data_IF_013060902891
#
_entry.id   IF_013060902891
#
_cell.length_a   1.000
_cell.length_b   1.000
_cell.length_c   1.000
_cell.angle_alpha   90.00
_cell.angle_beta   90.00
_cell.angle_gamma   90.00
#
_symmetry.space_group_name_H-M   'P 1'
#
loop_
_entity.id
_entity.type
_entity.pdbx_description
1 polymer ?
#
# COMPACT_ATOMS: atom_id res chain seq x y z
N UNK A 1 -54.17 14.49 25.50
CA UNK A 1 -52.94 13.90 25.32
C UNK A 1 -52.49 14.19 24.28
N UNK A 2 -51.68 15.13 23.64
CA UNK A 2 -51.08 15.33 22.62
C UNK A 2 -49.47 14.26 22.41
N UNK A 3 -49.85 13.40 21.43
CA UNK A 3 -48.49 12.63 21.27
C UNK A 3 -47.47 13.38 20.72
N UNK A 4 -46.42 13.39 21.89
CA UNK A 4 -45.08 14.30 20.95
C UNK A 4 -44.56 13.80 20.00
N UNK A 5 -44.61 14.19 18.25
CA UNK A 5 -44.13 13.82 17.34
C UNK A 5 -42.90 14.23 18.13
N UNK A 6 -41.69 13.06 17.89
CA UNK A 6 -40.54 13.50 17.86
C UNK A 6 -39.77 13.42 16.16
N UNK A 7 -39.60 14.91 16.23
CA UNK A 7 -38.62 15.11 15.32
C UNK A 7 -37.46 14.78 15.24
N UNK A 8 -37.28 13.68 14.31
CA UNK A 8 -35.55 12.96 14.51
C UNK A 8 -35.17 13.93 13.42
N UNK A 9 -34.28 15.40 13.74
CA UNK A 9 -33.33 16.13 13.53
C UNK A 9 -32.52 15.72 12.67
N UNK A 10 -32.64 15.59 11.38
CA UNK A 10 -31.42 15.04 10.78
C UNK A 10 -30.34 16.18 10.53
N UNK A 11 -28.91 15.31 11.36
CA UNK A 11 -27.84 16.56 11.56
C UNK A 11 -26.63 16.19 10.88
N UNK A 12 -26.45 15.36 10.28
CA UNK A 12 -24.91 14.60 9.50
C UNK A 12 -25.88 13.94 7.94
N UNK A 13 -24.94 13.49 7.28
CA UNK A 13 -25.14 13.20 6.18
C UNK A 13 -25.33 11.38 6.55
N UNK A 14 -26.89 10.81 6.10
CA UNK A 14 -26.97 9.13 6.46
C UNK A 14 -26.12 8.18 6.20
N UNK A 15 -24.96 8.74 5.54
CA UNK A 15 -23.79 8.03 5.39
C UNK A 15 -23.06 7.69 6.48
N UNK A 16 -22.60 9.18 6.98
CA UNK A 16 -21.83 9.61 8.33
C UNK A 16 -22.41 8.73 9.55
N UNK A 17 -23.39 9.30 9.40
CA UNK A 17 -23.95 9.02 10.46
C UNK A 17 -24.20 7.25 10.59
N UNK A 18 -24.60 6.17 9.99
CA UNK A 18 -24.38 5.45 10.10
C UNK A 18 -22.57 4.66 10.06
N UNK A 19 -22.18 5.29 9.46
CA UNK A 19 -20.62 4.80 9.66
C UNK A 19 -19.75 5.21 10.84
N UNK A 20 -19.84 6.09 11.83
CA UNK A 20 -19.90 6.66 13.10
C UNK A 20 -20.67 5.54 13.67
N UNK A 21 -22.01 5.57 13.55
CA UNK A 21 -22.81 4.68 14.10
C UNK A 21 -22.26 2.73 14.29
N UNK A 22 -21.94 2.23 13.65
CA UNK A 22 -21.11 1.32 13.43
C UNK A 22 -20.17 1.30 14.15
N UNK A 23 -19.08 2.32 13.92
CA UNK A 23 -17.75 2.29 14.73
C UNK A 23 -18.03 2.53 16.57
N UNK A 24 -18.77 3.17 16.51
CA UNK A 24 -18.87 3.10 18.14
C UNK A 24 -19.69 2.21 18.82
N UNK A 25 -20.58 1.61 17.73
CA UNK A 25 -21.15 0.21 18.43
C UNK A 25 -20.25 -0.98 18.82
N UNK A 26 -19.00 -0.69 17.42
CA UNK A 26 -18.12 -1.76 17.95
C UNK A 26 -17.06 -1.38 18.88
N UNK A 27 -16.35 -0.27 19.30
CA UNK A 27 -15.73 0.04 20.37
C UNK A 27 -16.83 -0.22 21.57
N UNK A 28 -17.78 -0.11 21.81
CA UNK A 28 -18.58 0.15 22.81
C UNK A 28 -18.22 0.30 24.41
N UNK A 29 -17.57 1.28 24.10
CA UNK A 29 -16.83 1.90 24.94
C UNK A 29 -18.05 3.53 25.02
N UNK A 30 -18.45 3.40 26.32
CA UNK A 30 -19.02 4.96 26.68
C UNK A 30 -18.85 6.38 26.28
N UNK A 31 -19.17 6.60 25.42
CA UNK A 31 -18.78 8.59 24.84
C UNK A 31 -17.90 9.14 26.04
N UNK A 32 -18.87 9.31 27.44
CA UNK A 32 -17.58 10.03 28.51
C UNK A 32 -16.04 9.17 28.42
N UNK A 33 -16.29 8.11 28.53
CA UNK A 33 -15.08 7.04 28.89
C UNK A 33 -14.27 7.43 27.79
N UNK A 34 -14.68 7.49 26.34
CA UNK A 34 -13.69 8.11 25.24
C UNK A 34 -12.71 8.92 25.34
N UNK A 35 -14.02 10.07 25.36
CA UNK A 35 -13.94 11.57 26.03
C UNK A 35 -12.59 11.55 27.04
N UNK A 36 -12.13 10.94 28.16
CA UNK A 36 -11.52 11.11 29.05
C UNK A 36 -10.21 10.17 28.35
N UNK A 37 -9.89 9.03 28.00
CA UNK A 37 -9.35 7.99 27.42
C UNK A 37 -8.61 8.84 26.36
N UNK A 38 -9.18 9.48 25.40
CA UNK A 38 -8.40 10.28 24.79
C UNK A 38 -7.82 11.64 25.34
N UNK A 39 -8.06 12.36 25.97
CA UNK A 39 -7.17 13.39 26.83
C UNK A 39 -5.80 12.73 27.70
N UNK A 40 -6.10 11.26 28.03
CA UNK A 40 -4.57 10.82 29.00
C UNK A 40 -4.02 9.88 28.28
N UNK A 41 -4.33 9.62 27.01
CA UNK A 41 -3.72 8.51 26.49
C UNK A 41 -3.41 7.30 26.84
N UNK A 42 -4.66 6.96 27.36
CA UNK A 42 -5.34 5.61 27.77
C UNK A 42 -5.36 4.66 27.08
N UNK A 43 -3.98 3.83 26.61
CA UNK A 43 -3.32 2.59 25.74
C UNK A 43 -4.37 1.40 26.33
N UNK A 44 -4.71 1.11 27.48
CA UNK A 44 -5.88 0.13 28.23
C UNK A 44 -6.91 -0.31 27.63
N UNK A 45 -7.57 1.54 27.40
CA UNK A 45 -9.08 1.33 27.57
C UNK A 45 -9.28 1.40 25.91
N UNK A 46 -8.20 1.96 24.89
CA UNK A 46 -8.44 2.15 23.56
C UNK A 46 -7.21 2.09 23.01
N UNK A 47 -7.47 0.70 22.26
CA UNK A 47 -6.54 -0.43 21.74
C UNK A 47 -6.10 0.35 19.97
N UNK A 48 -5.31 0.04 19.27
CA UNK A 48 -4.60 0.42 18.30
C UNK A 48 -5.85 0.50 17.48
N UNK A 49 -6.41 -0.44 17.49
CA UNK A 49 -8.16 -0.78 16.34
C UNK A 49 -8.97 0.12 16.70
N UNK A 50 -9.32 0.29 17.63
CA UNK A 50 -10.03 1.57 18.21
C UNK A 50 -9.93 3.06 17.91
N UNK A 51 -7.96 3.64 18.27
CA UNK A 51 -7.77 4.50 17.74
C UNK A 51 -7.92 4.40 15.98
N UNK A 52 -7.34 3.47 15.53
CA UNK A 52 -7.73 3.67 13.87
C UNK A 52 -9.11 3.83 13.22
N UNK A 53 -10.19 2.69 14.00
CA UNK A 53 -11.62 3.52 13.88
C UNK A 53 -12.07 4.13 14.48
N UNK A 54 -11.82 5.53 15.45
CA UNK A 54 -12.10 6.68 15.82
C UNK A 54 -11.12 7.50 14.72
N UNK A 55 -10.11 7.18 14.29
CA UNK A 55 -9.61 8.64 13.48
C UNK A 55 -9.93 8.44 12.09
N UNK A 56 -10.49 7.67 11.64
CA UNK A 56 -11.70 7.29 10.36
C UNK A 56 -12.99 7.90 10.15
N UNK A 57 -13.77 8.06 11.19
CA UNK A 57 -14.45 8.55 11.35
C UNK A 57 -14.63 10.01 12.38
N UNK A 58 -13.48 10.81 11.73
CA UNK A 58 -13.64 12.17 12.50
C UNK A 58 -14.52 13.34 11.22
N UNK A 59 -15.76 13.94 12.15
CA UNK A 59 -16.07 14.86 11.04
C UNK A 59 -15.48 15.99 10.15
N UNK A 60 -15.93 15.94 9.16
CA UNK A 60 -15.71 16.92 8.28
C UNK A 60 -15.70 17.96 8.64
N UNK A 61 -15.40 18.91 8.51
CA UNK A 61 -15.50 20.65 8.26
C UNK A 61 -16.96 20.80 8.61
N UNK A 62 -17.51 20.55 7.22
CA UNK A 62 -19.07 20.24 6.56
C UNK A 62 -20.46 20.53 8.03
N UNK A 63 -19.91 18.84 8.90
CA UNK A 63 -20.75 18.15 9.56
C UNK A 63 -20.25 18.74 10.97
N UNK A 64 -18.87 19.84 11.19
CA UNK A 64 -19.04 20.32 12.71
C UNK A 64 -19.59 22.02 12.04
N UNK A 65 -19.87 22.35 11.07
CA UNK A 65 -20.83 23.40 10.92
C UNK A 65 -22.19 23.07 11.30
N UNK A 66 -22.30 22.30 10.57
CA UNK A 66 -23.94 21.59 10.76
C UNK A 66 -24.56 22.23 12.08
N UNK A 67 -23.70 20.84 13.00
CA UNK A 67 -23.62 21.07 14.24
C UNK A 67 -23.89 22.26 14.96
N UNK A 68 -22.61 23.08 14.89
CA UNK A 68 -22.17 24.25 15.17
C UNK A 68 -23.44 25.58 14.87
N UNK A 69 -24.04 25.66 13.22
CA UNK A 69 -25.32 26.31 13.12
C UNK A 69 -26.37 26.35 13.58
N UNK A 70 -26.28 24.71 14.10
CA UNK A 70 -27.90 24.26 14.92
C UNK A 70 -27.40 24.40 16.49
N UNK A 71 -26.46 24.51 17.01
CA UNK A 71 -26.22 24.83 18.64
C UNK A 71 -26.36 26.29 18.87
N UNK A 72 -25.80 26.69 17.56
CA UNK A 72 -26.31 28.29 17.73
C UNK A 72 -27.50 28.85 17.98
N UNK A 73 -28.82 28.12 17.19
CA UNK A 73 -29.80 28.21 17.08
C UNK A 73 -30.52 27.89 18.12
N UNK A 74 -29.82 26.75 18.58
CA UNK A 74 -30.95 26.01 19.72
C UNK A 74 -30.10 25.90 20.86
N UNK A 75 -29.86 27.87 21.96
CA UNK A 75 -28.47 27.91 22.66
C UNK A 75 -29.34 27.13 24.30
N UNK A 76 -29.93 26.38 24.20
CA UNK A 76 -30.54 25.74 25.36
C UNK A 76 -30.52 24.56 25.54
N UNK A 77 -30.09 23.66 24.43
CA UNK A 77 -29.72 22.48 23.88
C UNK A 77 -28.84 22.05 24.43
N UNK A 78 -27.96 22.82 25.00
CA UNK A 78 -27.04 22.33 25.02
C UNK A 78 -26.74 21.61 26.94
N UNK A 79 -27.99 22.44 27.30
CA UNK A 79 -27.80 22.27 28.56
C UNK A 79 -29.15 21.17 29.06
N UNK A 80 -30.14 20.98 28.03
CA UNK A 80 -31.07 20.43 28.83
C UNK A 80 -31.85 19.19 28.23
N UNK A 81 -31.19 19.46 26.22
CA UNK A 81 -31.40 17.87 25.32
C UNK A 81 -30.20 16.89 24.56
N UNK A 82 -29.51 16.94 25.57
CA UNK A 82 -28.37 15.64 25.09
C UNK A 82 -29.10 14.36 24.74
N UNK A 83 -30.30 13.90 25.25
CA UNK A 83 -30.90 12.78 25.72
C UNK A 83 -31.54 12.63 24.13
N UNK A 84 -31.90 13.24 23.88
CA UNK A 84 -33.11 13.70 22.64
C UNK A 84 -32.18 13.38 21.02
N UNK A 85 -30.43 13.23 21.11
CA UNK A 85 -29.67 13.13 19.90
C UNK A 85 -29.62 12.00 19.44
N UNK A 86 -29.21 11.68 18.61
CA UNK A 86 -28.31 9.93 18.28
C UNK A 86 -27.40 10.29 18.45
N UNK A 87 -26.68 9.04 18.97
CA UNK A 87 -25.23 8.40 19.28
C UNK A 87 -23.95 9.40 18.72
N UNK A 88 -24.05 9.44 16.98
CA UNK A 88 -23.02 10.21 16.59
C UNK A 88 -23.03 11.68 16.77
N UNK A 89 -23.94 12.16 16.78
CA UNK A 89 -23.98 13.38 16.66
C UNK A 89 -24.06 13.96 18.74
N UNK A 90 -23.76 13.34 19.31
CA UNK A 90 -23.29 13.09 20.60
C UNK A 90 -21.57 12.96 20.94
N UNK A 91 -21.52 12.27 20.26
CA UNK A 91 -20.20 11.84 20.03
C UNK A 91 -19.25 12.88 19.56
N UNK A 92 -19.55 13.74 18.07
CA UNK A 92 -19.04 14.72 17.81
C UNK A 92 -19.20 15.95 18.23
N UNK A 93 -20.27 16.08 18.97
CA UNK A 93 -20.26 17.55 20.43
C UNK A 93 -19.72 17.26 21.26
N UNK A 94 -19.23 16.35 21.70
CA UNK A 94 -18.20 15.20 22.80
C UNK A 94 -16.39 16.32 22.12
N UNK A 95 -16.23 15.97 20.80
CA UNK A 95 -15.14 15.89 20.42
C UNK A 95 -15.10 17.47 20.39
N UNK A 96 -16.07 18.11 20.07
CA UNK A 96 -15.63 19.71 20.04
C UNK A 96 -15.19 19.90 21.27
N UNK A 97 -15.87 19.51 22.46
CA UNK A 97 -15.47 20.15 23.73
C UNK A 97 -13.88 19.99 23.88
N UNK A 98 -13.27 19.08 23.25
CA UNK A 98 -11.95 18.54 23.08
C UNK A 98 -10.87 19.35 22.22
N UNK A 99 -9.98 20.27 22.81
CA UNK A 99 -9.48 21.44 22.08
C UNK A 99 -8.55 19.73 21.29
N UNK A 100 -7.87 20.10 20.19
CA UNK A 100 -7.41 18.90 19.42
C UNK A 100 -7.83 17.61 19.32
N UNK A 101 -9.16 17.69 19.44
CA UNK A 101 -9.37 15.91 19.56
C UNK A 101 -9.36 15.10 18.10
N UNK A 102 -9.03 16.05 17.25
CA UNK A 102 -9.04 14.87 15.94
C UNK A 102 -7.44 14.56 15.81
N UNK A 103 -6.68 15.70 15.96
CA UNK A 103 -5.54 16.15 16.34
C UNK A 103 -4.66 14.88 16.79
N UNK A 104 -5.24 14.83 18.39
CA UNK A 104 -4.29 13.97 19.26
C UNK A 104 -5.04 12.55 18.64
N UNK A 105 -6.12 12.58 17.81
CA UNK A 105 -6.46 10.59 17.68
C UNK A 105 -5.22 10.83 16.22
N UNK A 106 -5.20 11.22 15.60
CA UNK A 106 -4.40 11.32 14.08
C UNK A 106 -2.87 11.19 14.95
N UNK A 107 -2.30 11.97 16.09
CA UNK A 107 -1.60 11.59 16.33
C UNK A 107 -0.90 10.66 17.37
N UNK A 108 -2.35 9.91 17.82
CA UNK A 108 -2.11 8.83 18.42
C UNK A 108 -1.96 7.51 17.06
N UNK A 109 -2.75 7.53 16.07
CA UNK A 109 -2.79 6.50 15.42
C UNK A 109 -1.40 6.39 14.68
N UNK A 110 -1.14 7.47 14.30
CA UNK A 110 0.00 7.98 13.61
C UNK A 110 1.38 7.22 14.64
N UNK A 111 1.42 7.37 15.98
CA UNK A 111 2.65 6.94 16.87
C UNK A 111 2.18 4.86 16.59
N UNK A 112 0.89 4.98 16.79
CA UNK A 112 0.56 3.22 16.59
C UNK A 112 1.03 2.20 15.38
N UNK A 113 0.95 3.58 14.28
CA UNK A 113 1.54 3.42 12.66
C UNK A 113 3.21 2.68 12.65
N UNK A 114 3.55 4.05 13.43
CA UNK A 114 4.81 4.66 13.07
C UNK A 114 5.83 3.35 12.90
N UNK A 115 6.08 2.32 13.61
CA UNK A 115 7.02 1.71 13.39
C UNK A 115 6.78 0.75 12.54
N UNK A 116 5.65 0.11 12.38
CA UNK A 116 4.95 -0.72 10.91
C UNK A 116 5.72 -0.14 9.94
N UNK A 117 5.57 0.88 9.51
CA UNK A 117 5.76 2.14 8.29
C UNK A 117 6.94 2.04 8.29
N UNK A 118 7.74 2.34 8.97
CA UNK A 118 9.22 2.06 9.25
C UNK A 118 10.11 0.94 8.39
N UNK A 119 9.31 -0.50 9.44
CA UNK A 119 9.91 -1.91 8.82
C UNK A 119 9.42 -2.24 7.48
N UNK A 120 7.88 -1.64 7.10
CA UNK A 120 8.07 -1.67 5.50
C UNK A 120 9.12 -1.05 4.74
N UNK A 121 9.04 -0.24 5.04
CA UNK A 121 10.32 1.00 4.37
C UNK A 121 11.54 0.59 4.28
N UNK A 122 11.92 -0.31 5.58
CA UNK A 122 13.18 -0.80 5.07
C UNK A 122 13.36 -2.29 4.57
N UNK A 123 11.98 -2.76 4.60
CA UNK A 123 12.07 -4.18 3.81
C UNK A 123 11.68 -3.92 2.04
N UNK A 124 11.21 -2.82 1.96
CA UNK A 124 11.02 -1.89 0.27
C UNK A 124 12.92 -1.00 -0.20
N UNK A 125 13.59 -0.93 0.79
CA UNK A 125 14.83 -0.83 0.53
C UNK A 125 15.60 -1.61 0.57
N UNK A 126 15.52 -2.73 1.13
CA UNK A 126 16.21 -4.16 1.41
C UNK A 126 15.76 -4.93 -0.18
N UNK A 127 14.33 -5.14 -0.70
CA UNK A 127 14.35 -5.64 -1.79
C UNK A 127 15.26 -4.76 -3.35
N UNK A 128 15.02 -3.80 -2.96
CA UNK A 128 15.91 -3.07 -4.07
C UNK A 128 17.61 -2.71 -4.13
N UNK A 129 18.04 -3.01 -2.56
CA UNK A 129 19.60 -3.83 -3.02
C UNK A 129 19.63 -4.79 -4.20
N UNK A 130 20.55 -4.44 -5.32
CA UNK A 130 20.94 -5.57 -6.25
C UNK A 130 20.73 -7.19 -5.86
N UNK A 131 20.18 -7.72 -6.14
CA UNK A 131 20.06 -8.95 -6.16
C UNK A 131 21.42 -9.99 -6.48
N UNK A 132 21.73 -10.83 -5.43
CA UNK A 132 23.43 -11.22 -6.01
C UNK A 132 23.67 -11.61 -7.25
N UNK A 133 22.41 -12.39 -8.17
CA UNK A 133 22.39 -13.02 -8.84
C UNK A 133 22.19 -12.03 -10.76
N UNK A 134 21.14 -10.76 -10.27
CA UNK A 134 21.11 -10.06 -11.38
C UNK A 134 22.55 -9.70 -12.18
N UNK A 135 23.74 -8.90 -11.42
CA UNK A 135 24.56 -8.81 -12.83
C UNK A 135 24.73 -9.96 -13.42
N UNK A 136 25.09 -11.34 -13.31
CA UNK A 136 25.41 -12.57 -14.09
C UNK A 136 24.23 -12.56 -14.61
N UNK A 137 22.95 -12.60 -14.69
CA UNK A 137 22.08 -12.72 -15.42
C UNK A 137 21.77 -11.71 -16.73
N UNK A 138 21.86 -10.37 -16.07
CA UNK A 138 22.59 -9.00 -16.92
C UNK A 138 23.72 -9.81 -18.17
N UNK A 139 24.76 -10.19 -17.93
CA UNK A 139 26.19 -10.63 -18.34
C UNK A 139 25.77 -11.39 -19.61
N UNK A 140 24.91 -12.62 -19.17
CA UNK A 140 24.14 -13.46 -19.73
C UNK A 140 23.37 -13.32 -21.05
N UNK A 141 22.50 -12.42 -20.90
CA UNK A 141 21.67 -11.92 -21.99
C UNK A 141 22.71 -11.09 -22.62
N UNK A 142 23.45 -10.68 -21.85
CA UNK A 142 24.18 -9.29 -23.19
C UNK A 142 25.19 -10.38 -24.19
N UNK A 143 26.12 -11.26 -23.35
CA UNK A 143 26.28 -12.43 -24.22
C UNK A 143 26.49 -13.28 -25.03
N UNK A 144 24.96 -13.74 -25.14
CA UNK A 144 23.80 -14.10 -26.05
C UNK A 144 23.50 -13.22 -27.54
N UNK A 145 22.75 -12.06 -26.52
CA UNK A 145 22.56 -10.75 -27.57
C UNK A 145 23.77 -10.55 -28.40
N UNK A 146 24.59 -10.64 -28.06
CA UNK A 146 26.13 -10.25 -28.79
C UNK A 146 26.68 -11.52 -29.72
N UNK A 147 26.40 -12.71 -29.51
CA UNK A 147 26.45 -13.79 -30.22
C UNK A 147 25.42 -13.41 -31.64
N UNK A 148 23.99 -13.39 -30.94
CA UNK A 148 23.32 -13.05 -32.07
C UNK A 148 23.02 -11.89 -33.25
N UNK A 149 23.17 -10.96 -32.50
CA UNK A 149 24.05 -9.67 -33.53
C UNK A 149 25.33 -9.93 -34.14
N UNK A 150 26.30 -11.00 -34.30
CA UNK A 150 27.51 -10.96 -35.01
C UNK A 150 26.85 -10.83 -36.22
N UNK A 151 27.71 -9.98 -37.15
CA UNK A 151 27.33 -9.44 -38.12
C UNK A 151 26.31 -8.44 -38.59
N UNK A 152 26.04 -7.53 -37.37
CA UNK A 152 25.44 -6.49 -37.56
C UNK A 152 25.96 -5.02 -36.90
N UNK A 153 25.10 -3.75 -36.86
CA UNK A 153 25.94 -2.62 -35.75
C UNK A 153 25.74 -2.75 -35.06
N UNK A 154 25.15 -3.83 -34.32
CA UNK A 154 24.88 -3.64 -32.47
C UNK A 154 25.83 -5.37 -32.32
N UNK A 155 26.93 -5.78 -33.39
CA UNK A 155 28.12 -7.01 -32.91
C UNK A 155 28.70 -5.99 -31.32
N UNK A 156 29.38 -6.79 -30.36
CA UNK A 156 30.07 -6.56 -29.88
C UNK A 156 29.91 -5.50 -28.40
N UNK A 157 28.30 -5.26 -28.48
CA UNK A 157 27.92 -4.50 -27.31
C UNK A 157 28.81 -4.70 -25.78
N UNK A 158 28.79 -3.68 -25.16
CA UNK A 158 29.09 -3.58 -24.12
C UNK A 158 27.88 -3.57 -22.73
N UNK A 159 27.19 -3.58 -23.20
CA UNK A 159 25.75 -3.57 -22.53
C UNK A 159 24.24 -3.00 -23.36
N UNK A 160 23.79 -2.85 -22.80
CA UNK A 160 22.04 -2.49 -23.22
C UNK A 160 21.13 -1.87 -22.55
N UNK A 161 20.18 -0.94 -22.87
CA UNK A 161 19.34 -0.21 -22.09
C UNK A 161 18.31 -0.95 -21.39
N UNK A 162 18.33 -0.97 -19.74
CA UNK A 162 17.17 -1.54 -19.30
C UNK A 162 15.92 -1.65 -20.03
N UNK A 163 15.51 -0.47 -20.86
CA UNK A 163 14.28 -0.38 -21.26
C UNK A 163 14.39 -1.67 -22.74
N UNK A 164 15.37 -2.02 -23.27
CA UNK A 164 15.20 -3.19 -23.88
C UNK A 164 15.15 -4.19 -23.45
N UNK A 165 15.62 -4.87 -22.27
CA UNK A 165 15.08 -6.44 -22.07
C UNK A 165 14.08 -6.71 -22.31
N UNK A 166 13.34 -6.35 -21.83
CA UNK A 166 11.60 -6.96 -22.78
C UNK A 166 11.57 -7.24 -23.78
N UNK A 167 11.98 -6.40 -24.96
CA UNK A 167 12.48 -6.91 -26.27
C UNK A 167 13.35 -7.80 -26.53
N UNK A 168 14.55 -7.55 -25.62
CA UNK A 168 15.50 -8.65 -25.76
C UNK A 168 15.03 -10.57 -25.15
N UNK A 169 14.67 -10.44 -24.01
CA UNK A 169 14.18 -11.69 -23.71
C UNK A 169 12.57 -12.12 -24.24
N UNK A 170 11.76 -11.98 -25.19
CA UNK A 170 10.92 -12.19 -26.03
C UNK A 170 10.71 -12.37 -27.16
N UNK A 171 12.58 -12.31 -27.73
CA UNK A 171 12.93 -12.73 -28.96
C UNK A 171 12.32 -14.34 -29.33
N UNK A 172 12.10 -14.32 -30.72
CA UNK A 172 11.51 -16.16 -30.64
C UNK A 172 12.57 -16.61 -31.72
N UNK A 173 12.66 -17.96 -30.94
CA UNK A 173 13.53 -18.84 -31.75
C UNK A 173 12.97 -18.76 -33.12
N UNK A 174 13.43 -19.41 -33.71
CA UNK A 174 13.67 -19.53 -35.59
C UNK A 174 12.59 -20.42 -35.71
N UNK A 175 12.29 -21.61 -34.71
CA UNK A 175 11.04 -22.40 -35.17
C UNK A 175 10.25 -21.96 -34.32
N UNK A 176 9.60 -20.59 -34.14
CA UNK A 176 8.80 -19.96 -33.49
C UNK A 176 8.40 -20.69 -32.25
N UNK A 177 8.80 -21.30 -31.71
CA UNK A 177 8.24 -22.28 -30.54
C UNK A 177 8.72 -21.84 -29.36
N UNK A 178 9.28 -20.88 -28.76
CA UNK A 178 9.93 -20.39 -28.15
C UNK A 178 10.50 -18.97 -28.15
N UNK A 179 10.70 -18.38 -26.67
CA UNK A 179 11.40 -17.42 -26.45
C UNK A 179 12.75 -17.12 -26.28
N UNK A 180 13.90 -16.34 -26.31
CA UNK A 180 15.17 -16.62 -26.03
C UNK A 180 14.49 -16.39 -23.87
N UNK A 181 13.98 -16.02 -23.20
CA UNK A 181 14.00 -16.40 -22.17
C UNK A 181 13.52 -17.68 -21.52
N UNK A 182 13.05 -18.23 -22.33
CA UNK A 182 12.19 -19.84 -21.90
C UNK A 182 14.08 -21.31 -22.19
N UNK A 183 14.56 -20.45 -23.60
CA UNK A 183 16.55 -20.86 -23.42
C UNK A 183 17.09 -20.51 -22.73
N UNK A 184 17.49 -19.28 -21.91
CA UNK A 184 18.20 -18.54 -21.18
C UNK A 184 17.74 -19.68 -19.83
N UNK A 185 16.40 -19.28 -19.79
CA UNK A 185 16.11 -20.53 -17.98
C UNK A 185 16.14 -21.78 -18.32
N UNK A 186 16.17 -22.33 -19.20
CA UNK A 186 16.75 -24.01 -19.38
C UNK A 186 18.04 -24.25 -19.29
N UNK A 187 18.91 -22.80 -20.27
CA UNK A 187 20.70 -22.96 -19.92
C UNK A 187 20.75 -22.60 -18.42
N UNK A 188 20.72 -21.79 -17.86
CA UNK A 188 20.79 -21.80 -16.25
C UNK A 188 20.29 -23.01 -15.72
N UNK A 189 19.40 -23.56 -15.55
CA UNK A 189 18.66 -24.49 -15.10
C UNK A 189 19.46 -25.88 -15.35
N UNK A 190 20.01 -26.38 -16.35
CA UNK A 190 20.90 -27.41 -16.75
C UNK A 190 22.48 -27.50 -16.60
N UNK A 191 22.93 -25.58 -16.55
CA UNK A 191 23.95 -25.07 -15.75
C UNK A 191 24.13 -25.73 -13.99
N UNK A 192 23.23 -24.95 -13.78
CA UNK A 192 22.99 -25.31 -12.07
C UNK A 192 22.88 -27.02 -11.45
N UNK A 193 22.10 -27.81 -12.56
CA UNK A 193 22.55 -28.75 -12.21
C UNK A 193 23.68 -29.79 -12.77
N UNK A 194 24.77 -28.79 -13.44
CA UNK A 194 25.76 -29.12 -13.52
C UNK A 194 26.71 -28.83 -12.41
N UNK A 195 26.51 -27.71 -11.75
CA UNK A 195 27.46 -27.08 -10.86
C UNK A 195 27.80 -27.93 -9.61
N UNK A 196 26.64 -28.85 -9.29
CA UNK A 196 26.89 -30.24 -7.96
C UNK A 196 28.40 -30.95 -8.60
N UNK A 197 28.79 -30.83 -10.20
CA UNK A 197 29.65 -31.51 -10.23
C UNK A 197 30.46 -30.42 -11.19
N UNK A 198 31.95 -29.84 -10.88
CA UNK A 198 32.72 -29.26 -11.35
C UNK A 198 32.79 -27.66 -11.26
N UNK A 199 33.58 -27.50 -10.33
CA UNK A 199 33.64 -26.02 -10.16
C UNK A 199 34.94 -25.87 -11.56
N UNK A 200 35.00 -25.49 -12.69
CA UNK A 200 35.72 -25.15 -13.49
C UNK A 200 35.47 -24.71 -15.16
N UNK A 201 33.89 -25.21 -15.26
CA UNK A 201 33.39 -25.09 -17.08
C UNK A 201 32.93 -23.43 -17.08
N UNK A 202 33.22 -22.29 -16.86
CA UNK A 202 33.15 -21.40 -16.85
C UNK A 202 33.99 -20.76 -18.02
N UNK A 203 34.45 -21.22 -18.22
CA UNK A 203 35.05 -20.83 -19.48
C UNK A 203 35.71 -20.97 -21.06
N UNK A 204 34.21 -22.45 -20.62
CA UNK A 204 34.25 -23.24 -22.30
C UNK A 204 32.99 -22.94 -23.10
N UNK A 205 32.17 -22.00 -22.94
CA UNK A 205 30.65 -22.07 -23.56
C UNK A 205 30.86 -21.06 -24.06
N UNK A 206 31.90 -20.12 -23.84
CA UNK A 206 32.51 -18.81 -24.67
C UNK A 206 32.48 -19.00 -26.47
N UNK A 207 33.03 -20.40 -26.48
CA UNK A 207 32.96 -20.68 -27.40
C UNK A 207 33.05 -21.02 -29.23
N UNK A 208 31.28 -21.79 -28.31
CA UNK A 208 30.69 -22.33 -29.75
C UNK A 208 28.90 -22.24 -29.19
N UNK A 209 28.28 -21.70 -29.43
CA UNK A 209 26.88 -21.64 -29.10
C UNK A 209 26.22 -22.09 -30.72
N UNK A 210 25.37 -23.26 -30.54
CA UNK A 210 24.96 -23.62 -32.01
C UNK A 210 23.99 -22.88 -32.87
N UNK A 211 24.37 -22.59 -33.94
CA UNK A 211 23.54 -21.23 -34.32
C UNK A 211 21.84 -21.97 -34.84
N UNK A 212 20.78 -21.09 -34.06
CA UNK A 212 19.46 -21.11 -34.21
C UNK A 212 19.15 -20.11 -33.83
N UNK A 213 19.21 -19.31 -34.27
CA UNK A 213 18.53 -17.54 -33.93
C UNK A 213 19.13 -16.65 -35.78
N UNK A 214 18.24 -16.11 -36.67
CA UNK A 214 18.44 -15.24 -37.78
C UNK A 214 18.32 -14.28 -36.35
N UNK A 215 18.77 -12.91 -37.01
CA UNK A 215 18.63 -11.97 -36.06
C UNK A 215 18.17 -11.00 -37.69
N UNK A 216 17.10 -10.46 -37.73
CA UNK A 216 16.47 -9.59 -38.45
C UNK A 216 15.95 -8.25 -37.43
N UNK A 217 16.76 -7.34 -36.70
CA UNK A 217 15.98 -6.34 -36.09
C UNK A 217 15.70 -5.66 -37.76
N UNK A 218 14.29 -5.40 -37.55
CA UNK A 218 13.92 -4.05 -38.04
C UNK A 218 13.91 -2.39 -37.64
N UNK A 219 14.66 -2.16 -38.41
CA UNK A 219 15.05 -0.11 -38.26
C UNK A 219 14.17 0.41 -37.21
#
# INVERSE_FOLDING_TARGET
MKKAQWVIEVFLEPNCERNVGIILQFLRIPIHTDEASVRTFDELTLGEEDISGLAKIMSEVEDIRAINGWMKRNSKASTTRPPQMCVPVRFFMMGMKIRFYVECLQCWNLKNEFEGRIDDLKAKIHRTTEPPHLPCMLQFVLAISNVLNTGSQLQGAKGFRTTQLAQIIDFQTTNGRCVLLNHLRSSISRTLLCTTAQRNCCRRWIMHPPLMFQASLVS
#
